data_IF_055480687082
#
_entry.id   IF_055480687082
#
_cell.length_a   1.000
_cell.length_b   1.000
_cell.length_c   1.000
_cell.angle_alpha   90.00
_cell.angle_beta   90.00
_cell.angle_gamma   90.00
#
_symmetry.space_group_name_H-M   'P 1'
#
loop_
_entity.id
_entity.type
_entity.pdbx_description
1 polymer ?
#
# COMPACT_ATOMS: atom_id res chain seq x y z
N UNK A 1 -51.91 15.75 10.22
CA UNK A 1 -50.54 15.83 9.67
C UNK A 1 -50.14 14.30 9.73
N UNK A 2 -50.12 13.41 8.54
CA UNK A 2 -49.51 11.91 8.36
C UNK A 2 -48.02 12.05 8.45
N UNK A 3 -47.51 12.02 9.29
CA UNK A 3 -45.79 12.00 9.28
C UNK A 3 -45.70 11.02 8.56
N UNK A 4 -45.02 11.01 7.65
CA UNK A 4 -44.29 9.96 6.30
C UNK A 4 -43.44 9.60 7.24
N UNK A 5 -43.16 7.63 7.10
CA UNK A 5 -42.06 7.45 8.10
C UNK A 5 -41.08 7.13 6.72
N UNK A 6 -39.94 7.63 7.80
CA UNK A 6 -38.40 7.49 6.65
C UNK A 6 -38.11 6.44 6.62
N UNK A 7 -38.13 6.86 4.69
CA UNK A 7 -37.60 5.18 4.61
C UNK A 7 -36.22 4.65 5.38
N UNK A 8 -35.91 3.21 5.44
CA UNK A 8 -35.19 2.68 6.26
C UNK A 8 -33.60 2.84 5.47
N UNK A 9 -32.62 3.28 5.94
CA UNK A 9 -31.56 3.24 5.44
C UNK A 9 -31.06 1.93 4.83
N UNK A 10 -30.82 2.04 3.43
CA UNK A 10 -30.79 0.48 2.69
C UNK A 10 -29.30 -0.19 3.74
N UNK A 11 -29.39 -1.39 3.74
CA UNK A 11 -28.34 -2.23 4.36
C UNK A 11 -26.86 -2.41 3.74
N UNK A 12 -26.14 -1.85 4.73
CA UNK A 12 -24.92 -1.73 3.96
C UNK A 12 -24.34 -2.95 3.41
N UNK A 13 -23.82 -2.61 1.63
CA UNK A 13 -23.89 -3.91 1.45
C UNK A 13 -22.44 -4.42 1.58
N UNK A 14 -22.45 -6.05 1.96
CA UNK A 14 -21.43 -6.63 2.25
C UNK A 14 -20.37 -6.42 1.86
N UNK A 15 -19.34 -6.62 1.78
CA UNK A 15 -17.65 -6.55 1.00
C UNK A 15 -18.12 -7.90 -0.41
N UNK A 16 -17.51 -6.82 -1.75
CA UNK A 16 -18.26 -7.83 -2.72
C UNK A 16 -16.74 -8.95 -3.15
N UNK A 17 -16.80 -10.19 -3.52
CA UNK A 17 -15.57 -10.91 -3.93
C UNK A 17 -14.44 -10.04 -4.57
N UNK A 18 -15.12 -9.31 -5.26
CA UNK A 18 -14.25 -8.32 -6.14
C UNK A 18 -13.07 -7.73 -5.03
N UNK A 19 -14.25 -6.61 -4.10
CA UNK A 19 -12.82 -5.73 -2.60
C UNK A 19 -12.06 -7.14 -2.60
N UNK A 20 -12.63 -8.18 -1.70
CA UNK A 20 -11.85 -9.18 -1.42
C UNK A 20 -10.22 -9.32 -2.45
N UNK A 21 -10.67 -9.45 -3.20
CA UNK A 21 -9.58 -9.75 -4.29
C UNK A 21 -9.23 -9.08 -4.61
N UNK A 22 -9.00 -7.82 -4.33
CA UNK A 22 -8.38 -6.53 -4.51
C UNK A 22 -7.70 -6.41 -2.96
N UNK A 23 -7.88 -6.61 -2.01
CA UNK A 23 -7.18 -6.55 -0.40
C UNK A 23 -6.31 -7.76 -0.55
N UNK A 24 -6.10 -8.97 -1.07
CA UNK A 24 -5.53 -10.05 -1.03
C UNK A 24 -4.30 -9.80 -0.94
N UNK A 25 -3.31 -9.21 -1.89
CA UNK A 25 -2.12 -8.76 -1.58
C UNK A 25 -2.11 -8.15 -0.93
N UNK A 26 -2.51 -7.22 -0.06
CA UNK A 26 -1.99 -6.25 1.01
C UNK A 26 -2.28 -7.33 2.08
N UNK A 27 -3.49 -7.93 2.51
CA UNK A 27 -3.43 -8.80 3.10
C UNK A 27 -2.02 -9.68 3.46
N UNK A 28 -2.25 -10.73 2.48
CA UNK A 28 -0.46 -11.54 2.45
C UNK A 28 0.83 -10.81 2.45
N UNK A 29 1.09 -9.55 1.91
CA UNK A 29 2.64 -8.71 2.92
C UNK A 29 2.05 -8.34 3.93
N UNK A 30 0.90 -8.46 4.99
CA UNK A 30 0.75 -7.83 6.34
C UNK A 30 1.47 -9.16 6.97
N UNK A 31 0.57 -10.52 6.74
CA UNK A 31 0.82 -11.66 7.28
C UNK A 31 2.72 -11.58 6.84
N UNK A 32 3.13 -11.73 5.81
CA UNK A 32 4.67 -11.64 5.59
C UNK A 32 5.37 -10.67 6.60
N UNK A 33 5.06 -9.83 6.92
CA UNK A 33 5.47 -8.66 7.84
C UNK A 33 5.44 -9.11 9.10
N UNK A 34 4.06 -9.90 9.67
CA UNK A 34 4.05 -9.91 10.91
C UNK A 34 4.49 -11.09 11.29
N UNK A 35 4.59 -12.26 10.55
CA UNK A 35 5.49 -13.62 10.72
C UNK A 35 7.01 -12.99 10.70
N UNK A 36 7.59 -12.57 9.73
CA UNK A 36 9.17 -11.94 9.92
C UNK A 36 9.58 -11.35 10.95
N UNK A 37 8.30 -9.86 11.85
CA UNK A 37 8.49 -9.47 13.15
C UNK A 37 8.64 -10.43 14.35
N UNK A 38 7.40 -11.62 14.29
CA UNK A 38 7.59 -12.32 15.11
C UNK A 38 8.37 -13.41 15.23
N UNK A 39 8.40 -14.15 14.33
CA UNK A 39 9.19 -15.45 13.82
C UNK A 39 10.08 -15.40 12.51
N UNK A 40 11.16 -14.95 12.66
CA UNK A 40 11.87 -14.18 11.49
C UNK A 40 12.90 -15.88 10.67
N UNK A 41 13.19 -16.44 11.34
CA UNK A 41 13.50 -18.00 11.30
C UNK A 41 12.60 -18.91 10.55
N UNK A 42 11.41 -18.55 10.55
CA UNK A 42 10.71 -19.60 9.90
C UNK A 42 10.37 -19.88 8.25
N UNK A 43 11.16 -17.89 7.89
CA UNK A 43 10.88 -17.66 6.91
C UNK A 43 12.40 -17.80 6.39
N UNK A 44 12.56 -16.96 4.98
CA UNK A 44 13.94 -17.09 3.79
C UNK A 44 14.84 -16.22 4.47
N UNK A 45 16.25 -16.63 4.61
CA UNK A 45 17.27 -15.81 5.31
C UNK A 45 17.26 -14.54 4.69
N UNK A 46 16.84 -14.14 3.57
CA UNK A 46 16.55 -12.16 2.69
C UNK A 46 14.94 -11.77 3.25
N UNK A 47 13.97 -12.64 4.17
CA UNK A 47 13.08 -11.78 4.18
C UNK A 47 12.95 -10.75 4.77
N UNK A 48 13.41 -10.03 5.52
CA UNK A 48 14.30 -9.00 6.43
C UNK A 48 14.73 -7.78 5.25
N UNK A 49 15.70 -7.94 4.70
CA UNK A 49 16.02 -6.97 4.13
C UNK A 49 14.98 -6.99 2.56
N UNK A 50 14.24 -7.68 2.08
CA UNK A 50 13.38 -7.78 1.13
C UNK A 50 11.99 -6.57 2.04
N UNK A 51 11.69 -7.14 3.41
CA UNK A 51 10.46 -6.11 3.16
C UNK A 51 10.69 -5.07 3.67
N UNK A 52 12.10 -4.44 3.89
CA UNK A 52 12.67 -3.01 4.19
C UNK A 52 12.92 -2.49 2.72
N UNK A 53 13.94 -3.06 1.93
CA UNK A 53 13.17 -2.47 0.51
C UNK A 53 12.10 -2.37 -0.11
N UNK A 54 10.65 -3.75 0.28
CA UNK A 54 9.67 -3.42 -0.17
C UNK A 54 8.45 -2.37 0.38
N UNK A 55 9.27 -1.79 1.41
CA UNK A 55 8.63 -0.83 2.28
C UNK A 55 9.03 0.57 1.64
N UNK A 56 10.50 0.57 1.16
CA UNK A 56 11.29 1.99 0.38
C UNK A 56 10.20 1.80 -0.97
N UNK A 57 10.12 0.68 -1.83
CA UNK A 57 9.34 0.90 -3.14
C UNK A 57 8.09 1.22 -2.77
N UNK A 58 7.60 0.98 -1.58
CA UNK A 58 6.04 1.47 -1.29
C UNK A 58 6.00 2.79 -0.84
N UNK A 59 6.51 3.40 -0.56
CA UNK A 59 7.09 4.72 -0.31
C UNK A 59 7.07 5.74 -1.84
N UNK A 60 7.89 5.34 -2.43
CA UNK A 60 7.54 5.96 -4.17
C UNK A 60 6.40 5.07 -4.77
N UNK A 61 5.49 4.16 -4.43
CA UNK A 61 4.30 3.80 -4.98
C UNK A 61 3.15 4.71 -4.68
N UNK A 62 3.11 5.40 -3.38
CA UNK A 62 2.23 5.67 -2.53
C UNK A 62 2.44 7.16 -2.85
N UNK A 63 3.52 7.91 -3.42
CA UNK A 63 3.76 8.72 -4.67
C UNK A 63 3.04 8.60 -6.00
N UNK A 64 3.31 7.81 -6.59
CA UNK A 64 3.36 7.76 -8.18
C UNK A 64 1.85 7.22 -8.82
N UNK A 65 1.40 6.26 -7.75
CA UNK A 65 0.21 5.77 -8.28
C UNK A 65 -0.93 6.49 -8.28
N UNK A 66 -1.28 7.69 -7.33
CA UNK A 66 -1.92 9.03 -7.46
C UNK A 66 -1.87 9.70 -9.05
N UNK A 67 -0.84 9.88 -9.20
CA UNK A 67 -0.34 10.43 -10.43
C UNK A 67 -1.07 9.93 -11.61
N UNK A 68 -0.37 8.15 -11.59
CA UNK A 68 -0.88 7.77 -13.02
C UNK A 68 -2.19 7.34 -12.91
N UNK A 69 -3.17 7.33 -11.84
CA UNK A 69 -4.46 7.23 -11.45
C UNK A 69 -5.00 8.42 -11.95
N UNK A 70 -4.33 9.45 -11.94
CA UNK A 70 -5.28 10.66 -12.31
C UNK A 70 -5.29 10.29 -13.76
N UNK A 71 -4.24 9.99 -14.72
CA UNK A 71 -4.30 9.82 -16.04
C UNK A 71 -5.21 8.69 -16.92
N UNK A 72 -5.29 7.50 -15.77
CA UNK A 72 -5.99 6.64 -16.08
C UNK A 72 -7.42 6.84 -16.27
N UNK A 73 -7.81 7.78 -15.46
CA UNK A 73 -9.50 8.47 -15.30
C UNK A 73 -10.05 9.88 -16.17
N UNK A 74 -8.85 10.01 -16.97
CA UNK A 74 -8.73 11.86 -17.50
C UNK A 74 -9.76 11.04 -18.72
N UNK A 75 -10.31 12.28 -19.35
CA UNK A 75 -11.23 12.18 -20.86
C UNK A 75 -9.72 11.94 -21.96
N UNK A 76 -8.46 11.45 -22.16
CA UNK A 76 -7.92 11.55 -22.85
C UNK A 76 -8.05 10.14 -23.56
N UNK A 77 -7.22 10.33 -24.93
CA UNK A 77 -7.40 8.59 -25.49
C UNK A 77 -6.75 7.81 -25.19
N UNK A 78 -7.18 6.79 -25.07
CA UNK A 78 -6.28 5.28 -24.11
C UNK A 78 -4.73 5.33 -24.45
N UNK A 79 -4.46 5.63 -25.94
CA UNK A 79 -3.02 5.47 -26.27
C UNK A 79 -1.85 6.51 -25.24
N UNK A 80 -2.60 7.80 -25.14
CA UNK A 80 -2.07 8.97 -24.91
C UNK A 80 -2.26 8.96 -22.54
N UNK A 81 -3.19 8.15 -22.17
CA UNK A 81 -3.34 7.69 -21.07
C UNK A 81 -2.14 6.56 -21.10
N UNK A 82 -1.65 5.66 -21.43
CA UNK A 82 -0.89 5.04 -21.23
C UNK A 82 0.41 5.34 -21.44
N UNK A 83 0.81 6.38 -22.20
CA UNK A 83 2.21 6.67 -22.69
C UNK A 83 2.25 7.72 -21.51
N UNK A 84 1.56 8.26 -21.38
CA UNK A 84 1.43 9.65 -19.83
C UNK A 84 1.80 8.14 -18.32
N UNK A 85 0.87 7.07 -18.27
CA UNK A 85 1.13 6.66 -17.10
C UNK A 85 2.94 5.69 -17.17
N UNK A 86 3.16 5.47 -18.42
CA UNK A 86 4.95 4.62 -18.83
C UNK A 86 5.49 6.37 -18.59
N UNK A 87 5.20 7.37 -18.91
CA UNK A 87 6.44 8.16 -18.23
C UNK A 87 6.50 8.90 -17.31
N UNK A 88 5.14 8.24 -16.57
CA UNK A 88 5.07 8.70 -14.99
C UNK A 88 6.23 8.06 -14.32
N UNK A 89 5.79 6.57 -14.52
CA UNK A 89 6.58 5.34 -13.98
C UNK A 89 8.01 5.67 -14.09
N UNK A 90 8.82 5.85 -15.53
CA UNK A 90 10.07 5.97 -15.98
C UNK A 90 10.51 7.29 -14.83
N UNK A 91 9.54 8.22 -15.01
CA UNK A 91 9.96 9.19 -14.10
C UNK A 91 10.38 8.95 -12.65
N UNK A 92 9.69 7.97 -11.92
CA UNK A 92 9.51 7.35 -10.42
C UNK A 92 10.86 6.35 -10.49
N UNK A 93 10.90 5.50 -11.70
CA UNK A 93 11.70 4.63 -11.68
C UNK A 93 13.35 5.14 -11.55
N UNK A 94 13.75 6.32 -11.60
CA UNK A 94 15.26 6.88 -11.12
C UNK A 94 15.42 6.92 -9.49
N UNK A 95 14.41 6.88 -8.50
CA UNK A 95 14.25 6.46 -7.33
C UNK A 95 14.37 4.91 -7.00
N UNK A 96 13.64 3.80 -7.86
CA UNK A 96 14.27 2.74 -8.11
C UNK A 96 15.61 2.47 -8.48
N UNK A 97 16.17 3.18 -9.42
CA UNK A 97 17.67 2.78 -9.68
C UNK A 97 18.61 3.21 -8.45
N UNK A 98 18.57 4.28 -7.99
CA UNK A 98 19.16 4.63 -6.54
C UNK A 98 19.00 3.41 -5.70
N UNK A 99 17.74 2.86 -5.09
CA UNK A 99 17.58 1.88 -4.15
C UNK A 99 18.30 0.32 -4.91
N UNK A 100 18.05 -0.25 -6.11
CA UNK A 100 18.60 -1.01 -6.72
C UNK A 100 20.62 -0.92 -6.80
N UNK A 101 20.89 0.34 -7.05
CA UNK A 101 22.41 0.45 -6.77
C UNK A 101 22.47 -0.04 -5.50
N UNK A 102 21.68 0.52 -4.24
CA UNK A 102 22.48 0.78 -2.98
C UNK A 102 22.23 -0.63 -2.36
N UNK A 103 21.19 -1.48 -2.67
CA UNK A 103 21.00 -3.27 -2.42
C UNK A 103 21.20 -3.96 -3.42
N UNK A 104 21.60 -3.61 -4.12
CA UNK A 104 22.57 -4.84 -5.19
C UNK A 104 21.59 -5.59 -5.86
N UNK A 105 20.11 -5.20 -6.12
CA UNK A 105 19.14 -5.65 -6.62
C UNK A 105 18.15 -5.38 -7.35
N UNK A 106 17.79 -6.01 -8.11
CA UNK A 106 17.12 -5.24 -9.56
C UNK A 106 15.34 -5.90 -9.46
N UNK A 107 15.09 -6.33 -8.44
CA UNK A 107 14.02 -6.89 -8.16
C UNK A 107 12.70 -5.71 -7.93
N UNK A 108 13.40 -4.24 -6.93
CA UNK A 108 12.72 -3.42 -6.89
C UNK A 108 11.76 -2.40 -8.21
N UNK A 109 12.20 -2.60 -9.36
CA UNK A 109 11.85 -2.30 -11.00
C UNK A 109 10.73 -3.00 -11.32
N UNK A 110 10.57 -4.22 -10.49
CA UNK A 110 9.45 -5.39 -10.79
C UNK A 110 7.99 -5.01 -9.85
N UNK A 111 9.04 -4.81 -8.46
CA UNK A 111 7.89 -4.70 -7.25
C UNK A 111 7.19 -3.02 -7.51
N UNK A 112 7.47 -1.96 -8.15
CA UNK A 112 6.91 -1.00 -7.87
C UNK A 112 6.06 -1.02 -8.93
N UNK A 113 6.08 -2.07 -10.29
CA UNK A 113 5.28 -1.77 -11.50
C UNK A 113 4.14 -2.95 -10.44
N UNK A 114 4.38 -3.69 -9.85
CA UNK A 114 3.38 -4.98 -9.44
C UNK A 114 2.32 -4.62 -8.27
N UNK A 115 3.35 -3.56 -7.18
CA UNK A 115 2.60 -2.67 -6.00
C UNK A 115 1.35 -1.48 -7.01
N UNK A 116 2.38 -0.83 -7.61
CA UNK A 116 1.58 0.33 -8.45
C UNK A 116 0.44 -0.78 -9.10
N UNK A 117 0.52 -1.53 -9.29
CA UNK A 117 -1.05 -2.10 -10.17
C UNK A 117 -2.03 -2.88 -9.22
N UNK A 118 -1.47 -3.28 -8.20
CA UNK A 118 -2.70 -3.48 -6.58
C UNK A 118 -2.86 -1.81 -6.15
N UNK A 119 -2.15 -1.45 -6.33
CA UNK A 119 -3.01 0.38 -5.79
C UNK A 119 -3.38 0.86 -6.94
N UNK A 120 -3.65 0.61 -7.96
CA UNK A 120 -4.75 0.87 -9.30
C UNK A 120 -5.64 -0.32 -9.53
N UNK A 121 -5.69 -1.35 -8.74
CA UNK A 121 -7.01 -2.30 -8.93
C UNK A 121 -8.53 -2.13 -8.31
N UNK A 122 -8.48 -0.52 -7.53
CA UNK A 122 -9.59 0.24 -7.28
C UNK A 122 -10.28 0.72 -8.53
N UNK A 123 -9.42 1.47 -9.44
CA UNK A 123 -10.39 2.25 -10.40
C UNK A 123 -10.58 0.95 -11.20
N UNK A 124 -9.54 -0.63 -11.65
CA UNK A 124 -9.98 -1.43 -12.35
C UNK A 124 -11.30 -1.92 -11.99
N UNK A 125 -11.36 -2.80 -11.10
CA UNK A 125 -12.61 -3.25 -10.51
C UNK A 125 -13.72 -2.72 -10.31
N UNK A 126 -13.51 -1.20 -10.43
CA UNK A 126 -14.97 -0.44 -9.99
C UNK A 126 -15.24 0.89 -11.30
N UNK A 127 -14.67 0.18 -12.36
CA UNK A 127 -14.76 0.96 -13.59
C UNK A 127 -16.06 0.79 -14.30
N UNK A 128 -17.26 2.43 -14.30
CA UNK A 128 -18.00 2.07 -15.20
C UNK A 128 -19.81 2.20 -13.85
N UNK A 129 -19.47 1.67 -12.74
CA UNK A 129 -20.49 1.89 -12.17
C UNK A 129 -20.89 3.13 -11.54
N UNK A 130 -20.71 4.42 -11.31
CA UNK A 130 -20.52 5.61 -10.73
C UNK A 130 -20.46 7.07 -11.19
N UNK A 131 -19.46 7.03 -12.31
CA UNK A 131 -18.72 8.56 -12.58
C UNK A 131 -17.95 9.09 -11.33
N UNK A 132 -17.58 8.44 -10.33
CA UNK A 132 -16.84 8.87 -9.20
C UNK A 132 -15.51 8.10 -9.32
N UNK A 133 -14.96 7.88 -10.04
CA UNK A 133 -13.38 7.04 -9.99
C UNK A 133 -12.60 7.95 -9.50
N UNK A 134 -12.34 9.60 -9.83
CA UNK A 134 -11.85 10.36 -9.77
C UNK A 134 -11.83 10.88 -7.89
N UNK A 135 -13.07 10.66 -7.40
CA UNK A 135 -13.39 10.99 -5.97
C UNK A 135 -13.16 9.63 -4.80
N UNK A 136 -13.24 8.43 -6.00
CA UNK A 136 -12.49 7.26 -5.15
C UNK A 136 -10.94 6.95 -5.15
N UNK A 137 -10.16 7.43 -6.01
CA UNK A 137 -8.78 7.59 -5.97
C UNK A 137 -8.34 8.51 -5.13
N UNK A 138 -8.98 9.95 -5.48
CA UNK A 138 -8.43 10.71 -4.00
C UNK A 138 -8.46 10.11 -2.83
N UNK A 139 -9.59 9.84 -2.41
CA UNK A 139 -10.17 8.54 -1.04
C UNK A 139 -9.39 7.57 -0.43
N UNK A 140 -8.95 6.83 -1.21
CA UNK A 140 -7.97 5.94 -1.74
C UNK A 140 -6.35 6.28 -1.40
N UNK A 141 -6.21 7.73 -2.31
CA UNK A 141 -4.50 7.96 -2.15
C UNK A 141 -4.50 8.47 -0.87
N UNK A 142 -5.53 9.40 -0.41
CA UNK A 142 -5.56 10.26 1.36
C UNK A 142 -5.63 9.23 2.15
N UNK A 143 -6.51 8.06 2.27
CA UNK A 143 -6.08 7.09 3.22
C UNK A 143 -4.78 6.36 2.91
N UNK A 144 -4.28 5.88 2.50
CA UNK A 144 -3.11 5.11 1.83
C UNK A 144 -1.98 5.70 2.44
N UNK A 145 -1.99 7.53 2.47
CA UNK A 145 -0.71 8.45 2.33
C UNK A 145 -0.78 8.33 3.98
N UNK A 146 -1.74 8.91 4.46
CA UNK A 146 -2.42 8.83 5.80
C UNK A 146 -2.07 7.55 6.75
N UNK A 147 -2.12 6.69 6.02
CA UNK A 147 -1.71 5.76 6.94
C UNK A 147 -0.22 4.82 6.76
N UNK A 148 0.69 5.36 5.97
CA UNK A 148 1.76 5.52 5.45
C UNK A 148 2.61 6.47 6.54
N UNK A 149 2.00 7.48 6.46
CA UNK A 149 2.88 8.68 7.17
C UNK A 149 2.20 8.08 8.70
N UNK A 150 1.31 8.09 9.30
CA UNK A 150 0.58 7.41 10.56
C UNK A 150 1.25 6.40 11.38
N UNK A 151 1.68 5.04 10.33
CA UNK A 151 2.51 4.30 10.60
C UNK A 151 4.33 4.69 10.63
N UNK A 152 4.78 4.92 9.64
CA UNK A 152 6.23 5.94 10.14
C UNK A 152 6.13 6.46 11.45
N UNK A 153 5.48 7.56 12.03
CA UNK A 153 5.66 8.56 13.01
C UNK A 153 5.29 7.09 13.77
N UNK A 154 4.43 6.65 14.00
CA UNK A 154 4.25 5.97 15.23
C UNK A 154 5.25 4.16 15.37
N UNK A 155 5.75 3.89 14.49
CA UNK A 155 7.15 3.00 14.58
C UNK A 155 8.17 3.72 15.02
N UNK A 156 8.29 4.92 14.33
CA UNK A 156 9.62 5.65 15.29
C UNK A 156 9.53 6.40 16.27
N UNK A 157 7.88 6.83 16.95
CA UNK A 157 8.28 7.61 17.95
C UNK A 157 7.90 6.35 19.11
N UNK A 158 7.41 5.25 19.14
CA UNK A 158 6.65 4.23 19.98
C UNK A 158 7.75 3.62 19.88
N UNK A 159 8.40 3.10 21.31
CA UNK A 159 8.94 1.82 21.68
C UNK A 159 8.48 0.60 21.06
N UNK A 160 8.54 0.08 20.27
CA UNK A 160 8.50 -1.32 19.60
C UNK A 160 8.76 -2.74 20.16
N UNK A 161 8.52 -3.14 20.39
CA UNK A 161 8.96 -4.63 20.80
C UNK A 161 10.05 -5.71 19.74
N UNK A 162 10.88 -5.69 19.91
CA UNK A 162 12.11 -6.61 19.03
C UNK A 162 11.49 -8.03 18.23
N UNK A 163 10.76 -8.64 19.29
CA UNK A 163 9.88 -9.87 18.99
C UNK A 163 11.03 -10.89 18.42
N UNK A 164 10.83 -11.40 17.17
CA UNK A 164 11.99 -12.48 16.72
C UNK A 164 13.24 -11.89 16.72
N UNK A 165 13.84 -10.31 16.42
CA UNK A 165 14.51 -10.15 16.50
C UNK A 165 15.59 -9.62 17.25
N UNK A 166 16.10 -10.48 17.80
CA UNK A 166 17.04 -10.41 19.07
C UNK A 166 18.60 -9.89 18.66
N UNK A 167 19.46 -9.25 19.37
CA UNK A 167 20.55 -8.64 18.56
C UNK A 167 21.53 -9.46 17.53
N UNK A 168 21.71 -11.05 17.91
CA UNK A 168 22.33 -12.04 17.14
C UNK A 168 21.46 -12.06 15.81
N UNK A 169 20.23 -12.08 15.71
CA UNK A 169 19.68 -12.40 14.20
C UNK A 169 20.01 -11.46 13.81
N UNK A 170 19.94 -10.08 14.00
CA UNK A 170 20.27 -8.45 13.60
C UNK A 170 21.41 -8.45 12.68
N UNK A 171 22.65 -9.05 13.63
CA UNK A 171 23.71 -9.14 13.68
C UNK A 171 24.15 -9.70 12.13
N UNK A 172 23.31 -11.51 12.30
CA UNK A 172 23.52 -12.30 11.00
C UNK A 172 23.16 -11.95 9.87
N UNK A 173 21.72 -10.70 9.41
CA UNK A 173 21.67 -10.24 8.40
C UNK A 173 22.34 -9.63 7.88
N UNK A 174 23.60 -8.51 8.35
CA UNK A 174 24.22 -8.00 7.79
C UNK A 174 24.36 -6.87 7.12
N UNK A 175 23.23 -6.20 7.15
CA UNK A 175 22.14 -4.95 6.78
C UNK A 175 23.38 -4.08 6.53
N UNK A 176 23.79 -3.52 5.10
CA UNK A 176 24.89 -2.26 4.70
C UNK A 176 24.25 -1.11 5.13
N UNK A 177 24.78 0.02 5.33
CA UNK A 177 24.55 1.30 4.78
C UNK A 177 23.72 2.16 6.78
N UNK A 178 22.89 2.88 7.20
CA UNK A 178 22.45 3.35 8.04
C UNK A 178 21.37 3.52 8.32
N UNK A 179 21.16 4.41 9.53
CA UNK A 179 19.04 4.56 9.62
C UNK A 179 18.62 3.71 10.13
N UNK A 180 17.44 4.27 10.68
CA UNK A 180 16.30 3.66 11.64
C UNK A 180 15.71 2.62 10.98
N UNK A 181 16.15 2.04 10.02
CA UNK A 181 15.11 0.73 10.02
C UNK A 181 16.29 -0.29 9.27
N UNK A 182 17.73 -0.29 9.39
CA UNK A 182 18.83 -0.72 9.18
C UNK A 182 19.21 -0.74 10.90
N UNK A 183 18.81 -0.27 11.45
CA UNK A 183 19.87 -0.28 13.00
C UNK A 183 18.57 -1.28 14.08
N UNK A 184 17.27 -0.59 13.55
CA UNK A 184 16.13 -1.34 14.23
C UNK A 184 15.12 -2.03 13.49
N UNK A 185 15.82 -3.00 12.81
CA UNK A 185 14.90 -3.46 11.51
C UNK A 185 13.16 -4.20 12.00
N UNK A 186 13.63 -4.37 13.30
CA UNK A 186 12.00 -4.74 13.23
C UNK A 186 10.72 -3.78 13.29
N UNK A 187 10.88 -2.23 13.63
CA UNK A 187 10.26 -1.23 13.29
C UNK A 187 9.92 -1.46 11.81
N UNK A 188 10.59 -1.30 10.81
CA UNK A 188 9.91 -1.57 9.46
C UNK A 188 9.07 -3.13 9.17
N UNK A 189 9.09 -3.99 9.92
CA UNK A 189 8.40 -5.01 10.16
C UNK A 189 6.89 -4.73 10.29
N UNK A 190 7.01 -4.14 11.85
CA UNK A 190 5.67 -3.91 12.32
C UNK A 190 4.76 -2.92 11.45
N UNK A 191 5.53 -1.92 10.84
CA UNK A 191 5.40 -0.64 10.24
C UNK A 191 4.75 -1.25 8.69
N UNK A 192 5.39 -2.16 8.36
CA UNK A 192 4.89 -3.00 7.06
C UNK A 192 3.72 -3.68 7.25
N UNK A 193 3.53 -4.59 8.40
CA UNK A 193 2.38 -5.58 9.20
C UNK A 193 1.14 -4.50 9.17
N UNK A 194 1.01 -3.56 9.62
CA UNK A 194 0.20 -2.60 10.29
C UNK A 194 -0.40 -1.47 8.89
N UNK A 195 0.42 -1.08 8.30
CA UNK A 195 0.36 -0.89 7.40
C UNK A 195 -0.71 -1.58 6.10
N UNK A 196 -0.10 -2.30 5.52
CA UNK A 196 -0.60 -3.20 4.38
C UNK A 196 -2.07 -3.79 5.13
N UNK A 197 -1.85 -4.21 6.37
CA UNK A 197 -3.42 -4.82 7.23
C UNK A 197 -4.38 -3.50 6.88
N UNK A 198 -4.15 -2.36 7.28
CA UNK A 198 -5.16 -0.78 7.48
C UNK A 198 -5.04 -0.64 5.81
N UNK A 199 -4.77 -0.90 4.52
CA UNK A 199 -4.89 -0.80 3.50
C UNK A 199 -5.41 -1.61 2.80
N UNK A 200 -5.41 -2.89 2.89
CA UNK A 200 -6.40 -4.42 2.95
C UNK A 200 -7.22 -4.69 3.40
N UNK A 201 -7.84 -3.53 4.86
CA UNK A 201 -9.26 -3.78 5.08
C UNK A 201 -9.67 -2.63 4.42
N UNK A 202 -9.35 -1.27 4.20
CA UNK A 202 -9.78 -0.38 3.38
C UNK A 202 -10.17 -0.90 2.13
N UNK A 203 -9.54 -1.59 1.59
CA UNK A 203 -9.87 -1.96 -0.33
C UNK A 203 -10.94 -3.39 0.18
N UNK A 204 -10.67 -4.33 1.29
CA UNK A 204 -12.04 -4.90 1.21
C UNK A 204 -13.35 -4.55 1.32
N UNK A 205 -13.59 -3.50 2.23
CA UNK A 205 -14.16 -2.71 2.08
C UNK A 205 -14.73 -1.76 1.73
N UNK A 206 -13.82 -1.04 -0.05
CA UNK A 206 -13.83 -1.03 -0.72
C UNK A 206 -13.92 0.99 -0.69
N UNK A 207 -13.53 1.56 0.71
CA UNK A 207 -13.16 2.29 0.59
C UNK A 207 -14.78 3.54 1.35
N UNK A 208 -15.44 2.51 1.43
CA UNK A 208 -17.07 2.70 1.66
C UNK A 208 -16.79 3.95 2.91
N UNK A 209 -16.23 3.65 3.83
CA UNK A 209 -16.27 4.55 5.46
C UNK A 209 -15.96 6.38 4.23
N UNK A 210 -15.28 6.46 3.36
CA UNK A 210 -14.44 7.25 2.98
C UNK A 210 -14.93 8.36 1.88
N UNK A 211 -15.63 7.43 1.36
CA UNK A 211 -16.37 7.83 -0.03
C UNK A 211 -17.71 8.77 0.38
N UNK A 212 -17.64 10.23 0.14
CA UNK A 212 -19.17 11.04 0.47
C UNK A 212 -19.99 10.12 0.07
N UNK A 213 -21.35 10.29 0.97
CA UNK A 213 -22.74 9.98 0.26
C UNK A 213 -23.04 11.03 -0.53
N UNK A 214 -24.07 10.71 -1.72
CA UNK A 214 -24.47 11.71 -2.41
C UNK A 214 -25.33 12.78 -1.52
N UNK A 215 -25.23 13.90 -1.92
CA UNK A 215 -26.02 14.80 -1.65
C UNK A 215 -27.47 14.17 -1.49
N UNK A 216 -28.89 14.14 -0.70
CA UNK A 216 -30.00 14.18 -1.41
C UNK A 216 -30.85 14.91 -1.92
#
# INVERSE_FOLDING_TARGET
>A
MSVNPVPAAPPEKSATLRDLASALPDFALAVVCLLAWIAPEALTPGVVPWILLTMLVEFVVVHSAPFMGLQLVSDMPAARKLRNVVAIGLFYSVFLLGFSLAFHAWWPFVSFWLLTANRLTVLTFRQGREGRESATLKASWAAGALCYLGGVFLTTLLPLPRLGLDPAFVESLRLTGGGLWIEQPWRVLAFGAFYFATVGFLEATGFRALTPKPAR
#
